data_IF_967984838261
#
_entry.id   IF_967984838261
#
_cell.length_a   1.000
_cell.length_b   1.000
_cell.length_c   1.000
_cell.angle_alpha   90.00
_cell.angle_beta   90.00
_cell.angle_gamma   90.00
#
_symmetry.space_group_name_H-M   'P 1'
#
loop_
_entity.id
_entity.type
_entity.pdbx_description
1 polymer ?
#
# COMPACT_ATOMS: atom_id res chain seq x y z
N UNK A 1 -10.10 11.26 17.14
CA UNK A 1 -8.56 11.02 16.68
C UNK A 1 -8.51 11.56 15.57
N UNK A 2 -7.10 12.01 15.61
CA UNK A 2 -6.61 12.36 14.54
C UNK A 2 -5.20 11.42 14.50
N UNK A 3 -5.38 10.55 13.24
CA UNK A 3 -4.93 9.37 12.95
C UNK A 3 -3.78 9.97 12.43
N UNK A 4 -2.28 9.13 12.10
CA UNK A 4 -1.17 9.19 11.87
C UNK A 4 -1.26 8.81 10.35
N UNK A 5 -0.37 9.17 9.48
CA UNK A 5 -0.28 8.30 8.15
C UNK A 5 0.13 7.05 8.09
N UNK A 6 0.11 6.20 7.48
CA UNK A 6 0.72 4.99 7.75
C UNK A 6 2.13 4.72 6.94
N UNK A 7 3.45 4.58 7.61
CA UNK A 7 3.97 4.47 6.56
C UNK A 7 5.03 2.94 6.53
N UNK A 8 5.69 3.00 5.70
CA UNK A 8 6.96 1.89 5.18
C UNK A 8 7.72 1.92 5.97
N UNK A 9 8.41 1.37 6.88
CA UNK A 9 9.60 1.18 7.83
C UNK A 9 10.69 0.34 6.48
N UNK A 10 10.44 -0.62 6.80
CA UNK A 10 10.83 -1.72 5.81
C UNK A 10 10.11 -3.05 5.55
N UNK A 11 10.51 -3.74 4.07
CA UNK A 11 10.44 -4.63 3.54
C UNK A 11 11.73 -5.52 3.22
N UNK A 12 11.29 -6.92 3.07
CA UNK A 12 11.76 -8.13 2.67
C UNK A 12 10.48 -8.86 1.45
N UNK A 13 11.79 -9.30 0.51
CA UNK A 13 10.77 -9.91 -0.29
C UNK A 13 11.46 -11.15 -0.68
N UNK A 14 11.24 -12.32 -1.27
CA UNK A 14 11.42 -13.32 -1.43
C UNK A 14 10.75 -13.34 -2.96
N UNK A 15 11.51 -14.11 -3.59
CA UNK A 15 10.32 -14.64 -4.81
C UNK A 15 11.92 -15.20 -5.82
N UNK A 16 11.44 -16.13 -6.80
CA UNK A 16 12.32 -16.59 -7.98
C UNK A 16 10.99 -17.46 -8.63
N UNK A 17 11.65 -18.49 -9.89
CA UNK A 17 10.81 -19.05 -10.65
C UNK A 17 9.83 -20.42 -9.84
N UNK A 18 10.82 -20.89 -8.84
CA UNK A 18 10.65 -21.78 -8.25
C UNK A 18 10.18 -21.37 -6.64
N UNK A 19 10.94 -20.31 -5.94
CA UNK A 19 10.03 -19.59 -4.82
C UNK A 19 8.85 -19.10 -4.56
N UNK A 20 8.02 -19.59 -3.30
CA UNK A 20 7.22 -19.32 -3.10
C UNK A 20 6.99 -17.81 -2.64
N UNK A 21 6.38 -16.90 -3.83
CA UNK A 21 6.68 -15.50 -3.40
C UNK A 21 6.15 -14.89 -1.80
N UNK A 22 7.28 -14.74 -0.99
CA UNK A 22 6.88 -14.27 0.32
C UNK A 22 7.41 -12.67 0.23
N UNK A 23 6.53 -11.96 1.14
CA UNK A 23 6.77 -10.83 1.48
C UNK A 23 6.76 -10.43 3.46
N UNK A 24 7.94 -9.88 3.82
CA UNK A 24 8.03 -9.16 5.20
C UNK A 24 7.67 -8.02 5.05
N UNK A 25 6.49 -7.25 5.86
CA UNK A 25 6.57 -5.52 5.77
C UNK A 25 6.62 -5.04 7.20
N UNK A 26 7.32 -3.98 7.67
CA UNK A 26 7.33 -2.96 8.67
C UNK A 26 6.48 -2.05 9.00
N UNK A 27 5.47 -1.84 9.15
CA UNK A 27 4.65 -0.28 9.19
C UNK A 27 5.04 0.26 10.04
N UNK A 28 5.03 1.58 10.53
CA UNK A 28 4.45 2.53 11.47
C UNK A 28 3.05 2.93 10.98
N UNK A 29 1.96 2.44 11.92
CA UNK A 29 0.73 2.58 12.12
C UNK A 29 0.09 3.18 13.27
N UNK A 30 -0.26 4.45 13.51
CA UNK A 30 -0.71 4.92 14.39
C UNK A 30 0.47 5.20 15.45
N UNK A 31 1.87 5.21 15.12
CA UNK A 31 2.82 5.96 15.83
C UNK A 31 3.10 3.87 16.34
N UNK A 32 2.26 3.19 15.97
CA UNK A 32 3.01 1.72 16.89
C UNK A 32 4.04 0.70 15.28
N UNK A 33 4.34 -0.04 15.57
CA UNK A 33 5.20 -0.91 14.49
C UNK A 33 4.73 -2.48 14.66
N UNK A 34 3.93 -2.70 13.00
CA UNK A 34 3.33 -3.54 13.12
C UNK A 34 4.47 -4.44 12.12
N UNK A 35 4.49 -5.63 11.99
CA UNK A 35 5.59 -6.46 11.26
C UNK A 35 4.54 -7.57 11.00
N UNK A 36 4.39 -8.22 9.64
CA UNK A 36 3.48 -8.69 8.84
C UNK A 36 4.35 -9.54 7.76
N UNK A 37 3.37 -10.79 7.42
CA UNK A 37 3.92 -11.92 6.26
C UNK A 37 3.33 -12.09 5.99
N UNK A 38 3.39 -12.57 4.56
CA UNK A 38 2.26 -12.31 3.21
C UNK A 38 2.80 -13.67 2.38
N UNK A 39 2.25 -14.80 2.13
CA UNK A 39 2.62 -14.96 0.51
C UNK A 39 1.30 -14.83 -0.27
N UNK A 40 1.71 -14.91 -1.73
CA UNK A 40 1.39 -14.27 -3.29
C UNK A 40 1.51 -15.11 -4.44
N UNK A 41 0.55 -14.66 -5.50
CA UNK A 41 0.93 -15.08 -6.71
C UNK A 41 2.58 -14.62 -6.95
N UNK A 42 2.92 -13.36 -6.46
CA UNK A 42 4.47 -12.72 -6.65
C UNK A 42 4.84 -12.21 -6.28
N UNK A 43 6.06 -10.95 -6.39
CA UNK A 43 6.75 -10.17 -5.34
C UNK A 43 5.64 -9.14 -4.77
N UNK A 44 5.39 -8.26 -6.05
CA UNK A 44 4.06 -7.31 -5.50
C UNK A 44 2.60 -7.74 -4.92
N UNK A 45 2.32 -8.76 -5.33
CA UNK A 45 0.30 -9.55 -4.63
C UNK A 45 1.27 -9.58 -2.91
N UNK A 46 2.17 -10.74 -2.95
CA UNK A 46 3.09 -11.09 -1.74
C UNK A 46 2.74 -9.80 -0.49
N UNK A 47 3.63 -8.57 -1.49
CA UNK A 47 3.93 -7.13 -0.40
C UNK A 47 2.68 -6.52 0.28
N UNK A 48 1.60 -6.26 -1.07
CA UNK A 48 0.40 -5.49 -1.05
C UNK A 48 -0.49 -6.73 0.29
N UNK A 49 -0.70 -7.95 0.21
CA UNK A 49 -1.58 -8.99 1.43
C UNK A 49 -1.02 -8.68 2.48
N UNK A 50 0.73 -8.72 2.52
CA UNK A 50 1.28 -8.41 3.96
C UNK A 50 0.92 -7.12 4.51
N UNK A 51 0.76 -6.07 3.52
CA UNK A 51 0.15 -4.13 3.70
C UNK A 51 -1.23 -4.54 4.44
N UNK A 52 -2.18 -5.57 3.68
CA UNK A 52 -3.66 -5.51 3.79
C UNK A 52 -3.83 -6.13 5.49
N UNK A 53 -2.93 -7.54 5.76
CA UNK A 53 -2.43 -7.76 6.78
C UNK A 53 -2.47 -6.95 8.31
N UNK A 54 -1.15 -6.02 8.20
CA UNK A 54 -0.82 -5.72 9.09
C UNK A 54 -1.58 -4.04 9.44
N UNK A 55 -2.50 -3.83 8.16
CA UNK A 55 -3.21 -2.67 8.59
C UNK A 55 -5.09 -3.00 9.14
N UNK A 56 -5.36 -4.34 8.65
CA UNK A 56 -6.46 -4.63 9.17
C UNK A 56 -7.51 -4.70 8.14
N UNK A 57 -7.10 -4.68 6.88
CA UNK A 57 -8.35 -3.89 5.66
C UNK A 57 -8.33 -4.89 4.71
N UNK A 58 -9.33 -5.11 4.18
CA UNK A 58 -9.81 -6.12 2.74
C UNK A 58 -10.02 -5.07 1.84
N UNK A 59 -9.47 -5.32 0.83
CA UNK A 59 -8.75 -4.61 -0.07
C UNK A 59 -9.10 -5.52 -1.62
N UNK A 60 -9.67 -4.17 -2.90
CA UNK A 60 -9.26 -5.22 -4.25
C UNK A 60 -8.44 -4.10 -5.20
N UNK A 61 -7.39 -4.52 -5.79
CA UNK A 61 -6.76 -3.61 -6.66
C UNK A 61 -7.24 -3.78 -8.07
N UNK A 62 -7.98 -2.60 -8.65
CA UNK A 62 -8.72 -2.58 -9.30
C UNK A 62 -8.15 -1.90 -10.92
N UNK A 63 -7.01 -1.21 -10.63
CA UNK A 63 -5.98 -0.58 -11.76
C UNK A 63 -4.49 -0.87 -11.33
N UNK A 64 -3.59 -0.95 -12.08
CA UNK A 64 -2.22 -1.23 -11.78
C UNK A 64 -1.50 -0.47 -12.97
N UNK A 65 -0.94 0.63 -12.56
CA UNK A 65 0.09 0.69 -14.05
C UNK A 65 1.57 1.71 -13.24
N UNK A 66 2.24 1.10 -14.49
CA UNK A 66 3.40 1.73 -14.29
C UNK A 66 4.29 2.10 -15.47
N UNK A 67 4.88 3.19 -14.46
CA UNK A 67 5.65 4.16 -15.40
C UNK A 67 7.21 4.74 -15.61
N UNK A 68 8.26 4.65 -16.27
CA UNK A 68 9.62 5.10 -15.76
C UNK A 68 9.63 6.85 -15.62
N UNK A 69 9.96 7.43 -14.85
CA UNK A 69 10.06 8.65 -15.02
C UNK A 69 10.97 9.53 -15.37
N UNK A 70 12.42 8.76 -15.76
CA UNK A 70 13.53 8.75 -15.85
C UNK A 70 14.00 7.61 -16.75
N UNK A 71 15.47 7.71 -16.87
CA UNK A 71 16.06 6.93 -17.99
C UNK A 71 17.57 6.31 -16.75
N UNK A 72 17.91 5.49 -17.47
CA UNK A 72 19.52 4.70 -17.02
C UNK A 72 19.14 3.82 -15.83
N UNK A 73 20.26 3.42 -14.91
CA UNK A 73 20.56 2.32 -14.45
C UNK A 73 19.56 2.48 -12.86
N UNK A 74 19.29 4.16 -12.69
CA UNK A 74 19.02 4.99 -11.19
C UNK A 74 17.17 5.63 -11.80
N UNK A 75 16.48 4.52 -12.98
CA UNK A 75 15.49 4.93 -13.56
C UNK A 75 14.44 4.68 -11.88
N UNK A 76 13.46 5.96 -12.01
CA UNK A 76 12.54 6.02 -11.38
C UNK A 76 11.48 5.45 -11.89
N UNK A 77 11.00 4.50 -11.56
CA UNK A 77 9.53 4.21 -11.55
C UNK A 77 8.30 4.92 -10.62
N UNK A 78 7.30 5.04 -11.60
CA UNK A 78 6.03 5.28 -10.87
C UNK A 78 5.60 4.35 -11.18
N UNK A 79 4.16 4.33 -9.69
CA UNK A 79 3.33 3.17 -9.79
C UNK A 79 2.07 3.97 -9.37
N UNK A 80 1.32 3.19 -9.73
CA UNK A 80 -0.14 4.21 -9.84
C UNK A 80 -1.05 3.02 -9.72
N UNK A 81 -2.05 3.41 -8.19
CA UNK A 81 -3.03 2.13 -8.49
C UNK A 81 -4.37 2.94 -8.22
N UNK A 82 -5.31 2.26 -8.45
CA UNK A 82 -7.42 2.21 -8.37
C UNK A 82 -6.56 0.91 -6.98
N UNK A 83 -7.68 1.07 -5.99
CA UNK A 83 -8.04 -0.18 -5.05
C UNK A 83 -9.40 0.07 -4.15
N UNK A 84 -9.83 -0.44 -4.10
CA UNK A 84 -11.40 -0.32 -3.94
C UNK A 84 -11.02 -1.05 -2.36
N UNK A 85 -11.50 -0.38 -1.36
CA UNK A 85 -11.40 -0.15 -0.19
C UNK A 85 -13.00 -0.71 0.45
N UNK A 86 -13.28 -1.88 0.95
CA UNK A 86 -15.03 -1.91 1.22
C UNK A 86 -15.81 -1.38 -0.22
N UNK A 87 -16.54 0.00 -0.15
CA UNK A 87 -17.45 0.43 -1.48
C UNK A 87 -16.83 1.63 -2.06
N UNK A 88 -15.45 2.02 -1.76
CA UNK A 88 -15.16 3.47 -2.08
C UNK A 88 -13.40 2.95 -2.89
N UNK A 89 -13.64 3.25 -4.24
CA UNK A 89 -12.41 3.51 -5.10
C UNK A 89 -11.58 4.62 -4.44
N UNK A 90 -10.64 4.21 -4.32
CA UNK A 90 -9.19 5.12 -4.52
C UNK A 90 -8.07 5.00 -4.84
N UNK A 91 -7.54 6.00 -5.16
CA UNK A 91 -6.62 6.33 -6.17
C UNK A 91 -4.96 6.65 -5.50
N UNK A 92 -3.75 5.85 -5.06
CA UNK A 92 -2.89 6.02 -4.89
C UNK A 92 -1.32 5.92 -6.12
N UNK A 93 -0.01 6.66 -5.25
CA UNK A 93 0.91 6.89 -6.47
C UNK A 93 1.86 6.21 -5.25
N UNK A 94 3.30 5.98 -5.95
CA UNK A 94 4.05 5.35 -5.52
C UNK A 94 5.24 5.62 -6.35
N UNK A 95 7.07 6.38 -5.67
CA UNK A 95 7.73 6.57 -6.73
C UNK A 95 9.05 6.10 -6.02
N UNK A 96 9.57 5.10 -6.22
CA UNK A 96 10.98 4.39 -6.51
C UNK A 96 11.90 4.24 -7.48
N UNK A 97 12.85 3.83 -7.02
CA UNK A 97 14.02 3.06 -7.83
C UNK A 97 13.48 1.29 -7.93
N UNK A 98 13.17 0.99 -6.97
CA UNK A 98 12.59 0.01 -6.89
C UNK A 98 10.92 -0.46 -6.63
N UNK A 99 10.51 -0.75 -7.91
CA UNK A 99 9.16 -1.28 -8.29
C UNK A 99 8.63 -1.45 -7.04
N UNK A 100 8.94 -3.05 -6.67
CA UNK A 100 7.79 -3.47 -5.49
C UNK A 100 7.66 -2.23 -4.37
N UNK A 101 8.94 -1.32 -4.06
CA UNK A 101 8.64 -0.51 -3.28
C UNK A 101 8.05 0.79 -3.36
N UNK A 102 7.74 1.33 -4.64
CA UNK A 102 6.88 2.03 -5.58
C UNK A 102 5.38 1.60 -5.35
N UNK A 103 5.35 -0.31 -5.59
CA UNK A 103 4.24 -0.21 -5.13
C UNK A 103 3.70 -0.29 -4.54
N UNK A 104 4.19 -0.94 -2.99
CA UNK A 104 3.64 -0.59 -1.53
C UNK A 104 3.37 0.31 -1.06
N UNK A 105 4.53 1.89 -1.77
CA UNK A 105 3.97 3.32 -1.03
C UNK A 105 2.83 3.60 -2.12
N UNK A 106 2.30 3.25 -3.39
CA UNK A 106 1.53 3.65 -4.22
C UNK A 106 -0.51 3.05 -3.46
N UNK A 107 0.21 1.59 -2.96
CA UNK A 107 -1.17 1.39 -2.01
C UNK A 107 -1.15 2.07 -0.77
N UNK A 108 -0.09 2.04 0.06
CA UNK A 108 -0.47 2.85 1.20
C UNK A 108 -0.94 4.35 1.32
N UNK A 109 -0.32 5.41 0.04
CA UNK A 109 -1.30 6.11 -0.42
C UNK A 109 -2.52 6.41 -0.70
N UNK A 110 -2.97 5.64 -1.47
CA UNK A 110 -4.39 4.97 -1.29
C UNK A 110 -4.87 4.80 -0.37
N UNK A 111 -4.41 3.87 0.54
CA UNK A 111 -4.74 3.42 1.92
C UNK A 111 -5.11 4.51 2.82
N UNK A 112 -4.18 5.54 3.02
CA UNK A 112 -4.12 6.78 3.80
C UNK A 112 -5.27 7.83 3.31
N UNK A 113 -5.86 7.98 2.00
CA UNK A 113 -6.29 8.91 1.45
C UNK A 113 -7.92 7.67 1.97
N UNK A 114 -8.15 7.03 1.79
CA UNK A 114 -8.83 5.91 2.13
C UNK A 114 -9.61 6.57 3.90
N UNK A 115 -8.24 6.41 4.48
CA UNK A 115 -8.67 6.13 6.25
C UNK A 115 -9.39 7.92 6.46
N UNK A 116 -8.49 8.87 5.39
CA UNK A 116 -8.73 10.37 5.91
C UNK A 116 -10.09 10.70 5.46
N UNK A 117 -10.69 10.01 4.46
CA UNK A 117 -12.31 10.57 3.71
C UNK A 117 -13.04 9.95 4.96
N UNK A 118 -13.01 8.26 5.45
CA UNK A 118 -13.88 7.74 6.49
C UNK A 118 -14.15 8.39 7.36
N UNK A 119 -12.82 9.07 8.02
CA UNK A 119 -12.63 10.01 9.18
C UNK A 119 -13.43 11.38 9.39
N UNK A 120 -13.39 11.89 7.50
CA UNK A 120 -14.27 13.41 7.71
C UNK A 120 -15.63 13.07 7.71
N UNK A 121 -16.11 11.71 7.05
CA UNK A 121 -17.62 11.34 6.72
C UNK A 121 -17.83 11.29 8.28
N UNK A 122 -17.57 10.63 8.87
CA UNK A 122 -17.73 9.62 10.50
C UNK A 122 -17.91 11.12 11.25
N UNK A 123 -17.00 12.01 11.31
CA UNK A 123 -17.37 13.38 11.76
C UNK A 123 -18.18 14.55 11.77
N UNK A 124 -18.87 14.21 10.42
CA UNK A 124 -20.04 15.46 9.80
C UNK A 124 -21.05 14.82 9.84
N UNK A 125 -21.45 13.16 10.03
CA UNK A 125 -22.10 12.12 10.86
C UNK A 125 -22.53 12.35 11.83
N UNK A 126 -21.26 12.74 12.53
CA UNK A 126 -21.37 13.42 14.47
C UNK A 126 -22.20 14.78 14.92
N UNK A 127 -21.59 15.24 13.90
CA UNK A 127 -21.99 17.07 13.78
C UNK A 127 -23.51 17.54 13.36
N UNK A 128 -24.01 16.04 13.03
CA UNK A 128 -25.96 16.00 12.39
C UNK A 128 -25.31 16.95 11.13
N UNK A 129 -24.58 16.70 10.24
CA UNK A 129 -25.26 17.47 8.73
C UNK A 129 -25.06 15.88 7.77
#
# INVERSE_FOLDING_TARGET
>A
KSYQEVKLQQFQIVSGDKAIPTATVKLLVDGDEIVSTSCGDGPVDSALKAVESAVGVKSRLKDYSIRSLSHGKDAMGEVRVIVLFEDEEVSGKGISTDIIEASVKAYLDAYNRFRARKTFVEQRIKEGI
#
